data_IF_519110336658
#
_entry.id   IF_519110336658
#
_cell.length_a   1.000
_cell.length_b   1.000
_cell.length_c   1.000
_cell.angle_alpha   90.00
_cell.angle_beta   90.00
_cell.angle_gamma   90.00
#
_symmetry.space_group_name_H-M   'P 1'
#
loop_
_entity.id
_entity.type
_entity.pdbx_description
1 polymer ?
#
# COMPACT_ATOMS: atom_id res chain seq x y z
N UNK A 1 -5.61 -15.25 -13.49
CA UNK A 1 -6.42 -13.49 -13.67
C UNK A 1 -5.90 -12.84 -12.70
N UNK A 2 -5.08 -11.99 -12.37
CA UNK A 2 -4.43 -11.28 -10.99
C UNK A 2 -5.84 -10.28 -10.79
N UNK A 3 -7.06 -10.55 -9.73
CA UNK A 3 -7.99 -9.75 -9.18
C UNK A 3 -7.04 -9.19 -7.91
N UNK A 4 -6.26 -7.93 -8.24
CA UNK A 4 -6.26 -7.13 -6.97
C UNK A 4 -7.14 -6.37 -7.17
N UNK A 5 -8.28 -6.17 -5.54
CA UNK A 5 -9.27 -5.13 -5.62
C UNK A 5 -8.25 -4.07 -5.75
N UNK A 6 -8.84 -2.95 -6.66
CA UNK A 6 -8.28 -1.58 -6.68
C UNK A 6 -8.58 -0.69 -5.93
N UNK A 7 -8.35 -0.54 -4.35
CA UNK A 7 -9.09 0.23 -3.85
C UNK A 7 -8.04 1.84 -3.77
N UNK A 8 -8.48 3.29 -4.37
CA UNK A 8 -7.85 4.58 -4.02
C UNK A 8 -7.68 4.79 -2.65
N UNK A 9 -5.91 4.45 -2.79
CA UNK A 9 -5.25 4.99 -1.74
C UNK A 9 -4.39 6.26 -1.91
N UNK A 10 -5.02 7.36 -1.27
CA UNK A 10 -4.39 8.56 -1.16
C UNK A 10 -3.70 8.56 0.40
N UNK A 11 -2.34 7.41 0.31
CA UNK A 11 -1.94 7.40 1.78
C UNK A 11 -0.34 8.22 1.05
N UNK A 12 -0.22 9.41 2.04
CA UNK A 12 1.27 10.11 1.74
C UNK A 12 2.36 8.83 1.92
N UNK A 13 3.13 8.56 1.14
CA UNK A 13 4.82 7.90 1.49
C UNK A 13 5.86 8.97 0.92
N UNK A 14 6.71 8.79 1.53
CA UNK A 14 8.08 9.14 1.92
C UNK A 14 9.55 8.58 1.12
N UNK A 15 9.75 8.65 -0.13
CA UNK A 15 11.21 8.00 -0.82
C UNK A 15 12.29 8.65 0.18
N UNK A 16 12.92 7.98 0.44
CA UNK A 16 14.54 8.53 0.65
C UNK A 16 15.41 7.56 -0.40
N UNK A 17 15.97 8.33 -0.68
CA UNK A 17 17.61 7.97 -1.46
C UNK A 17 18.86 8.06 -0.62
N UNK A 18 19.72 7.06 0.04
CA UNK A 18 20.32 7.01 1.09
C UNK A 18 21.14 8.02 0.64
N UNK A 19 21.79 8.81 -0.14
CA UNK A 19 22.53 10.30 -0.45
C UNK A 19 21.73 11.38 -1.00
N UNK A 20 20.31 11.43 -1.26
CA UNK A 20 19.52 12.45 -1.04
C UNK A 20 18.46 12.95 -0.44
N UNK A 21 17.95 14.20 -0.17
CA UNK A 21 16.90 14.79 0.01
C UNK A 21 15.40 14.22 0.12
N UNK A 22 15.01 13.59 0.98
CA UNK A 22 13.61 12.57 0.66
C UNK A 22 12.67 13.27 0.37
N UNK A 23 11.78 12.81 -1.06
CA UNK A 23 11.17 13.30 -1.93
C UNK A 23 9.82 12.88 -1.00
N UNK A 24 8.75 13.83 -0.78
CA UNK A 24 7.17 13.15 -0.44
C UNK A 24 6.67 12.77 -1.85
N UNK A 25 6.19 11.68 -1.58
CA UNK A 25 5.12 11.16 -3.08
C UNK A 25 4.10 10.88 -2.62
N UNK A 26 3.26 10.71 -3.33
CA UNK A 26 1.53 10.27 -3.50
C UNK A 26 1.85 9.09 -3.67
N UNK A 27 1.66 7.94 -2.50
CA UNK A 27 1.24 6.69 -3.12
C UNK A 27 0.06 6.30 -3.82
N UNK A 28 0.17 5.81 -4.83
CA UNK A 28 -0.87 5.49 -5.86
C UNK A 28 -1.21 4.09 -5.60
N UNK A 29 -0.03 3.03 -5.22
CA UNK A 29 -1.11 1.58 -5.26
C UNK A 29 0.28 0.59 -3.95
N UNK A 30 -0.19 -0.05 -3.10
CA UNK A 30 1.14 -1.25 -2.59
C UNK A 30 0.06 -2.03 -2.88
N UNK A 31 1.05 -3.18 -3.45
CA UNK A 31 0.63 -4.51 -3.55
C UNK A 31 1.67 -5.47 -3.17
N UNK A 32 1.68 -7.29 -3.74
CA UNK A 32 2.30 -8.28 -3.69
C UNK A 32 3.50 -8.03 -4.55
N UNK A 33 2.63 -7.55 -5.86
CA UNK A 33 3.59 -7.02 -6.70
C UNK A 33 4.60 -6.25 -6.82
N UNK A 34 4.35 -5.00 -5.53
CA UNK A 34 5.32 -4.11 -5.48
C UNK A 34 4.55 -3.13 -5.22
N UNK A 35 5.19 -1.90 -5.14
CA UNK A 35 4.71 -0.34 -5.07
C UNK A 35 4.59 0.70 -5.93
N UNK A 36 3.36 1.45 -6.41
CA UNK A 36 3.20 2.18 -7.45
C UNK A 36 3.28 3.74 -6.62
N UNK A 37 4.02 4.66 -7.21
CA UNK A 37 4.11 5.93 -6.13
C UNK A 37 4.55 6.86 -7.91
N UNK A 38 4.09 8.45 -7.41
CA UNK A 38 4.90 9.63 -8.88
C UNK A 38 5.66 10.11 -7.79
N UNK A 39 6.57 10.67 -8.97
CA UNK A 39 7.89 11.55 -8.53
C UNK A 39 8.06 12.49 -9.47
N UNK A 40 8.25 13.97 -8.60
CA UNK A 40 8.40 14.75 -9.73
C UNK A 40 9.98 14.80 -10.66
N UNK A 41 11.17 13.48 -9.45
CA UNK A 41 12.11 13.57 -10.28
C UNK A 41 12.16 12.29 -10.90
N UNK A 42 13.14 11.76 -11.87
CA UNK A 42 13.07 10.40 -12.73
C UNK A 42 14.67 9.80 -11.11
N UNK A 43 14.04 8.36 -11.57
CA UNK A 43 14.76 7.46 -10.29
C UNK A 43 15.00 6.00 -11.47
N UNK A 44 16.67 5.91 -11.62
CA UNK A 44 17.09 5.08 -12.50
C UNK A 44 16.30 3.62 -11.83
N UNK A 45 15.95 2.59 -12.78
CA UNK A 45 16.31 1.18 -12.62
C UNK A 45 16.97 0.52 -11.66
N UNK A 46 16.76 -0.20 -10.94
CA UNK A 46 18.25 -0.22 -9.90
C UNK A 46 18.84 0.48 -8.67
N UNK A 47 17.68 1.21 -8.98
CA UNK A 47 18.26 2.35 -7.55
C UNK A 47 17.57 1.79 -6.56
N UNK A 48 18.35 1.36 -5.20
CA UNK A 48 17.83 1.47 -3.84
C UNK A 48 17.34 2.52 -3.29
N UNK A 49 16.20 2.15 -2.69
CA UNK A 49 15.74 3.61 -1.74
C UNK A 49 14.76 3.05 -0.54
N UNK A 50 14.30 3.93 0.95
CA UNK A 50 13.74 3.65 1.78
C UNK A 50 12.18 4.11 1.55
N UNK A 51 11.28 3.24 1.55
CA UNK A 51 9.80 3.62 1.28
C UNK A 51 9.59 3.78 3.34
N UNK A 52 8.94 4.95 3.38
CA UNK A 52 8.63 5.19 4.45
C UNK A 52 7.05 5.42 4.47
N UNK A 53 5.90 5.35 5.58
CA UNK A 53 5.17 5.62 5.67
C UNK A 53 4.95 6.13 7.15
N UNK A 54 4.54 7.32 7.68
CA UNK A 54 4.23 8.23 8.49
C UNK A 54 2.64 8.18 8.95
N UNK A 55 1.74 7.43 8.52
CA UNK A 55 0.35 7.67 8.80
C UNK A 55 0.25 6.17 9.98
N UNK A 56 1.02 5.62 10.24
CA UNK A 56 0.89 4.39 11.48
C UNK A 56 2.34 5.17 12.77
N UNK A 57 1.95 4.42 13.62
CA UNK A 57 3.16 4.75 14.91
C UNK A 57 3.34 3.49 15.17
N UNK A 58 4.51 3.14 15.56
CA UNK A 58 6.01 3.41 14.83
C UNK A 58 5.57 4.06 13.18
N UNK A 59 6.28 4.86 12.76
CA UNK A 59 6.34 5.02 11.08
C UNK A 59 7.11 3.75 10.61
N UNK A 60 6.34 3.24 9.56
CA UNK A 60 6.83 1.97 8.77
C UNK A 60 8.00 2.49 7.94
N UNK A 61 9.02 1.86 7.96
CA UNK A 61 9.80 1.95 7.12
C UNK A 61 10.89 0.56 6.61
N UNK A 62 10.98 0.26 5.38
CA UNK A 62 10.98 -0.43 4.40
C UNK A 62 12.34 -0.39 3.21
N UNK A 63 13.43 -0.94 3.05
CA UNK A 63 14.04 -0.89 1.73
C UNK A 63 13.41 -1.45 0.37
N UNK A 64 13.48 -0.60 -0.66
CA UNK A 64 12.80 -0.86 -2.03
C UNK A 64 13.85 -0.58 -3.34
N UNK A 65 13.32 -1.30 -4.24
CA UNK A 65 14.47 -0.74 -5.02
C UNK A 65 13.43 -0.50 -6.49
N UNK A 66 13.93 0.63 -7.37
CA UNK A 66 13.16 0.30 -8.56
C UNK A 66 12.99 -0.29 -9.71
N UNK A 67 11.80 -0.78 -9.98
CA UNK A 67 12.10 -1.78 -10.71
C UNK A 67 12.00 -1.14 -12.37
N UNK A 68 11.29 0.00 -12.43
CA UNK A 68 10.83 1.07 -13.61
C UNK A 68 10.14 2.38 -13.24
N UNK A 69 10.81 3.31 -14.26
CA UNK A 69 10.56 4.95 -14.15
C UNK A 69 10.01 4.95 -15.16
N UNK A 70 8.57 5.92 -15.16
CA UNK A 70 7.68 5.80 -16.76
C UNK A 70 7.36 7.72 -16.26
N UNK A 71 7.57 8.45 -17.66
CA UNK A 71 7.02 9.88 -17.63
C UNK A 71 5.52 9.55 -18.13
N UNK A 72 5.27 10.73 -17.48
CA UNK A 72 3.79 10.93 -17.69
C UNK A 72 3.57 12.75 -18.12
N UNK A 73 1.96 12.40 -18.98
CA UNK A 73 1.72 13.57 -19.91
C UNK A 73 1.95 15.02 -18.60
N UNK A 74 1.99 15.08 -17.41
CA UNK A 74 1.82 15.99 -16.29
C UNK A 74 3.03 16.39 -15.88
N UNK A 75 4.00 15.50 -16.75
CA UNK A 75 5.96 15.78 -16.06
C UNK A 75 6.48 15.29 -15.20
N UNK A 76 5.47 14.29 -14.43
CA UNK A 76 5.78 14.01 -13.79
C UNK A 76 6.49 12.03 -14.02
N UNK A 77 6.95 11.74 -12.86
CA UNK A 77 7.54 9.98 -13.24
C UNK A 77 6.68 8.93 -12.17
N UNK A 78 5.84 8.41 -13.09
CA UNK A 78 5.20 7.19 -12.20
C UNK A 78 6.73 6.08 -11.66
N UNK A 79 6.91 5.59 -10.76
CA UNK A 79 7.87 4.67 -10.80
C UNK A 79 7.24 3.02 -9.93
N UNK A 80 7.83 2.17 -10.77
CA UNK A 80 6.78 1.14 -9.54
C UNK A 80 8.64 0.11 -9.05
N UNK A 81 8.55 0.08 -7.91
CA UNK A 81 9.31 -0.44 -6.36
C UNK A 81 8.95 -1.87 -6.58
N UNK A 82 10.09 -2.52 -6.28
CA UNK A 82 9.66 -4.15 -5.48
C UNK A 82 10.36 -3.82 -4.21
N UNK A 83 9.60 -4.34 -3.14
CA UNK A 83 10.41 -4.48 -1.77
C UNK A 83 11.49 -5.99 -1.87
N UNK A 84 12.29 -5.61 -1.16
CA UNK A 84 13.59 -6.65 -0.94
C UNK A 84 13.09 -7.80 -0.30
N UNK A 85 12.46 -8.06 0.59
CA UNK A 85 12.09 -9.24 1.50
C UNK A 85 10.65 -9.51 1.31
N UNK A 86 10.39 -10.42 1.60
CA UNK A 86 8.34 -10.77 1.70
C UNK A 86 8.22 -10.42 2.80
N UNK A 87 8.59 -10.74 3.99
CA UNK A 87 8.35 -9.67 5.16
C UNK A 87 7.98 -7.87 5.37
N UNK A 88 8.75 -7.72 4.50
CA UNK A 88 8.16 -6.19 4.13
C UNK A 88 7.13 -6.06 3.36
N UNK A 89 6.93 -6.93 2.26
CA UNK A 89 6.00 -7.00 1.49
C UNK A 89 4.61 -7.10 2.10
N UNK A 90 4.75 -8.29 3.30
CA UNK A 90 3.93 -8.45 4.24
C UNK A 90 3.47 -7.17 4.96
N UNK A 91 4.64 -7.37 6.00
CA UNK A 91 4.47 -5.76 6.59
C UNK A 91 3.78 -4.28 5.72
N UNK A 92 4.03 -4.02 4.49
CA UNK A 92 3.75 -2.80 3.62
C UNK A 92 2.00 -3.31 3.93
N UNK A 93 1.78 -3.87 3.92
CA UNK A 93 0.16 -4.50 3.22
C UNK A 93 -0.37 -4.78 4.75
N UNK A 94 0.15 -4.96 5.52
CA UNK A 94 -0.61 -4.75 6.87
C UNK A 94 -0.35 -3.03 7.15
N UNK A 95 0.12 -2.10 6.82
CA UNK A 95 0.55 -0.97 7.10
C UNK A 95 -0.87 -0.42 5.97
N UNK A 96 -1.21 -1.31 4.78
CA UNK A 96 -2.30 -0.43 3.56
C UNK A 96 -3.66 -0.74 4.52
N UNK A 97 -3.43 -1.85 5.28
CA UNK A 97 -4.50 -1.81 6.20
C UNK A 97 -5.31 -0.57 7.66
N UNK A 98 -4.16 -1.01 7.94
CA UNK A 98 -4.51 0.33 9.28
C UNK A 98 -4.57 1.72 8.97
N UNK A 99 -3.99 2.30 7.43
CA UNK A 99 -4.28 3.36 7.20
C UNK A 99 -5.64 3.16 6.01
N UNK A 100 -6.11 2.37 5.77
CA UNK A 100 -7.67 2.15 5.42
C UNK A 100 -8.70 2.67 6.65
N UNK A 101 -8.24 1.48 7.61
CA UNK A 101 -8.97 1.72 9.04
C UNK A 101 -9.02 3.31 9.34
N UNK A 102 -7.51 4.07 9.50
CA UNK A 102 -7.61 5.62 9.93
C UNK A 102 -8.25 6.48 9.02
N UNK A 103 -8.63 5.90 7.91
CA UNK A 103 -8.84 6.61 6.69
C UNK A 103 -10.58 6.77 7.24
N UNK A 104 -11.14 5.33 7.24
CA UNK A 104 -12.56 5.25 7.58
C UNK A 104 -12.89 5.86 8.88
N UNK A 105 -11.97 5.64 9.88
CA UNK A 105 -12.51 6.76 10.98
C UNK A 105 -12.45 8.12 11.01
N UNK A 106 -11.27 8.99 10.17
CA UNK A 106 -11.59 9.98 10.21
C UNK A 106 -12.85 10.37 9.52
N UNK A 107 -13.25 9.73 8.04
CA UNK A 107 -14.79 10.05 7.92
C UNK A 107 -15.86 9.65 7.99
N UNK A 108 -15.62 8.45 9.41
CA UNK A 108 -17.17 8.19 10.06
C UNK A 108 -17.25 9.57 11.01
N UNK A 109 -15.78 10.31 11.70
CA UNK A 109 -16.17 11.51 12.16
C UNK A 109 -16.74 12.82 11.54
N UNK A 110 -16.40 13.08 10.34
CA UNK A 110 -16.66 13.68 9.52
C UNK A 110 -18.16 13.77 9.07
N UNK A 111 -18.39 12.44 8.47
CA UNK A 111 -19.47 12.58 7.88
C UNK A 111 -20.90 12.29 8.93
N UNK A 112 -20.26 11.50 10.15
CA UNK A 112 -20.87 11.17 10.96
C UNK A 112 -21.21 11.69 12.73
N UNK A 113 -20.38 12.52 12.35
CA UNK A 113 -19.67 13.04 13.88
C UNK A 113 -19.68 12.26 14.77
N UNK A 114 -19.42 10.80 14.56
CA UNK A 114 -19.14 9.83 15.32
C UNK A 114 -17.72 9.74 15.84
N UNK A 115 -16.98 9.51 17.45
CA UNK A 115 -15.60 9.65 17.40
C UNK A 115 -15.38 8.49 17.81
N UNK A 116 -15.01 7.72 16.88
CA UNK A 116 -14.21 6.20 17.15
C UNK A 116 -12.83 6.15 17.38
N UNK A 117 -12.85 4.84 18.56
CA UNK A 117 -11.40 4.83 18.74
C UNK A 117 -10.57 3.67 17.47
N UNK A 118 -9.28 3.52 17.29
CA UNK A 118 -8.85 2.92 16.35
C UNK A 118 -9.42 1.48 16.52
N UNK A 119 -9.78 0.80 17.78
CA UNK A 119 -10.35 -0.59 17.36
C UNK A 119 -11.44 -0.71 17.60
N UNK A 120 -12.33 0.27 17.54
CA UNK A 120 -13.67 0.35 17.71
C UNK A 120 -13.65 0.67 15.34
N UNK A 121 -12.72 1.10 15.21
CA UNK A 121 -12.83 1.53 13.70
C UNK A 121 -12.24 0.41 12.95
N UNK A 122 -11.72 -0.46 13.73
CA UNK A 122 -11.21 -1.66 13.14
C UNK A 122 -12.03 -2.54 13.02
N UNK A 123 -12.91 -2.70 14.21
CA UNK A 123 -13.87 -3.86 14.42
C UNK A 123 -15.12 -3.44 13.39
N UNK A 124 -15.24 -2.50 13.13
CA UNK A 124 -16.26 -2.04 11.98
C UNK A 124 -16.17 -1.83 10.99
N UNK A 125 -15.02 -1.72 10.64
CA UNK A 125 -14.18 -2.05 9.27
C UNK A 125 -14.52 -3.24 8.75
N UNK A 126 -13.60 -4.94 9.62
CA UNK A 126 -13.37 -5.78 9.50
C UNK A 126 -15.30 -6.11 9.11
N UNK A 127 -16.10 -5.90 10.47
CA UNK A 127 -17.29 -6.38 9.89
C UNK A 127 -17.86 -5.83 8.36
N UNK A 128 -17.58 -4.86 7.99
CA UNK A 128 -18.25 -4.10 6.93
C UNK A 128 -16.96 -4.94 5.30
N UNK A 129 -16.13 -5.08 5.96
CA UNK A 129 -15.15 -5.53 4.82
C UNK A 129 -14.57 -6.93 4.96
N UNK A 130 -14.74 -7.62 5.66
CA UNK A 130 -14.22 -9.51 5.71
C UNK A 130 -14.53 -9.90 4.96
N UNK A 131 -15.55 -9.64 3.84
CA UNK A 131 -16.22 -10.75 3.23
C UNK A 131 -15.63 -10.41 2.08
N UNK A 132 -14.47 -9.33 1.84
CA UNK A 132 -13.65 -9.03 0.67
C UNK A 132 -12.48 -9.16 0.68
N UNK A 133 -11.87 -10.20 2.19
CA UNK A 133 -10.68 -10.79 2.30
C UNK A 133 -10.08 -11.91 2.23
N UNK A 134 -11.36 -12.71 1.48
CA UNK A 134 -11.02 -14.04 1.22
C UNK A 134 -9.59 -14.38 0.40
N UNK A 135 -8.74 -15.23 0.76
CA UNK A 135 -7.59 -15.69 -0.19
C UNK A 135 -8.72 -16.70 -0.98
N UNK A 136 -8.22 -16.47 -2.52
CA UNK A 136 -8.59 -17.78 -3.08
C UNK A 136 -7.96 -18.75 -3.10
N UNK A 137 -8.19 -19.24 -1.76
CA UNK A 137 -7.67 -20.79 -1.65
C UNK A 137 -9.47 -21.87 -2.24
N UNK A 138 -9.16 -22.03 -3.56
CA UNK A 138 -9.64 -23.28 -4.06
C UNK A 138 -8.95 -24.26 -3.87
N UNK A 139 -9.12 -25.44 -2.93
CA UNK A 139 -8.39 -26.49 -3.03
C UNK A 139 -9.14 -27.39 -4.58
N UNK A 140 -8.57 -27.49 -5.54
CA UNK A 140 -8.82 -28.19 -6.84
C UNK A 140 -9.72 -29.42 -6.43
N UNK A 141 -10.87 -29.17 -6.28
CA UNK A 141 -11.55 -30.38 -6.37
C UNK A 141 -10.89 -31.62 -7.16
N UNK A 142 -10.70 -32.76 -6.34
CA UNK A 142 -9.88 -33.89 -6.97
C UNK A 142 -11.53 -34.48 -7.71
N UNK A 143 -11.44 -34.48 -8.97
CA UNK A 143 -12.30 -35.29 -9.78
C UNK A 143 -12.10 -36.92 -9.42
N UNK A 144 -12.77 -37.68 -8.74
CA UNK A 144 -12.77 -39.31 -8.30
C UNK A 144 -13.16 -39.73 -9.97
N UNK A 145 -12.11 -40.30 -10.07
CA UNK A 145 -12.39 -41.58 -11.62
C UNK A 145 -12.63 -42.69 -11.10
N UNK A 146 -14.06 -42.77 -11.77
CA UNK A 146 -14.31 -44.30 -11.51
C UNK A 146 -14.90 -44.60 -12.33
#
# INVERSE_FOLDING_TARGET
MRSFIRHPTDIPVRLRCSDAEPDELPLRNISFGGVCCMSDKPYKAGTSLTLTIRHVDPPFECPVRVVWCRPRSSGQFELGLEFLSEQDAYAARMVEQVCHIEHYRKQVAVNEGRMLTPEQAAAEWIRKYAGTFAPDNQPESSQTCQ
#
